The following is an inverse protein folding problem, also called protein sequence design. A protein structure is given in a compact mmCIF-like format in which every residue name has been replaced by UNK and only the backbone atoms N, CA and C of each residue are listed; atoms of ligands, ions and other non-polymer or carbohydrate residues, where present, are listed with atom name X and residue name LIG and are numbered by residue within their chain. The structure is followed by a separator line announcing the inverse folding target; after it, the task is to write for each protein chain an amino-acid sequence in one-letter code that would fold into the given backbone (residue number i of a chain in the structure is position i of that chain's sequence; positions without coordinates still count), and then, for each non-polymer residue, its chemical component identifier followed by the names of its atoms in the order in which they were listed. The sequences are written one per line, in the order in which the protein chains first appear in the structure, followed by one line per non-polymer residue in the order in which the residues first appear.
data_IF_186177404456
#
_entry.id   IF_186177404456
#
_cell.length_a   1.000
_cell.length_b   1.000
_cell.length_c   1.000
_cell.angle_alpha   90.00
_cell.angle_beta   90.00
_cell.angle_gamma   90.00
#
_symmetry.space_group_name_H-M   'P 1'
#
loop_
_entity.id
_entity.type
_entity.pdbx_description
1 polymer ?
#
# COMPACT_ATOMS: atom_id res chain seq x y z
N UNK A 1 33.13 -8.48 21.61
CA UNK A 1 32.32 -9.49 21.95
C UNK A 1 31.10 -9.10 23.30
N UNK A 2 30.79 -7.74 23.01
CA UNK A 2 30.42 -7.26 24.43
C UNK A 2 28.90 -7.85 24.40
N UNK A 3 28.79 -8.82 25.44
CA UNK A 3 27.71 -9.61 25.72
C UNK A 3 26.49 -8.32 25.97
N UNK A 4 25.32 -7.78 25.47
CA UNK A 4 24.04 -7.44 25.65
C UNK A 4 23.55 -7.41 27.34
N UNK A 5 23.77 -6.26 27.86
CA UNK A 5 23.19 -6.30 29.05
C UNK A 5 21.65 -6.81 29.22
N UNK A 6 20.97 -7.89 30.61
CA UNK A 6 19.95 -8.24 30.55
C UNK A 6 18.78 -7.18 30.87
N UNK A 7 18.97 -5.81 31.15
CA UNK A 7 18.03 -5.09 30.83
C UNK A 7 17.50 -4.64 29.67
N UNK A 8 18.71 -4.66 28.75
CA UNK A 8 18.28 -4.34 27.07
C UNK A 8 17.72 -5.46 25.99
N UNK A 9 17.76 -7.05 27.38
CA UNK A 9 16.50 -7.76 26.75
C UNK A 9 15.60 -7.94 26.67
N UNK A 10 15.06 -7.53 28.25
CA UNK A 10 14.14 -7.28 28.81
C UNK A 10 12.81 -6.22 28.37
N UNK A 11 13.62 -5.43 27.83
CA UNK A 11 13.19 -3.65 26.52
C UNK A 11 12.82 -4.64 25.25
N UNK A 12 13.45 -5.22 24.88
CA UNK A 12 13.39 -6.25 23.38
C UNK A 12 12.60 -6.75 23.14
N UNK A 13 12.21 -7.85 24.28
CA UNK A 13 10.93 -8.29 24.31
C UNK A 13 9.55 -8.14 24.82
N UNK A 14 9.99 -6.88 25.42
CA UNK A 14 8.72 -6.20 25.75
C UNK A 14 8.20 -5.39 24.40
N UNK A 15 9.18 -4.73 23.71
CA UNK A 15 9.08 -4.67 21.88
C UNK A 15 8.10 -5.68 20.98
N UNK A 16 8.17 -6.98 21.49
CA UNK A 16 7.84 -7.78 20.13
C UNK A 16 6.01 -8.16 20.55
N UNK A 17 5.53 -8.05 19.67
CA UNK A 17 4.35 -8.33 19.27
C UNK A 17 3.36 -9.29 18.40
N UNK A 18 2.46 -10.49 18.69
CA UNK A 18 1.99 -11.40 17.48
C UNK A 18 1.02 -11.09 17.44
N UNK A 19 0.24 -11.62 15.94
CA UNK A 19 -1.07 -11.41 16.00
C UNK A 19 -1.41 -13.26 15.79
N UNK A 20 -0.45 -14.06 15.28
CA UNK A 20 -0.45 -15.48 14.27
C UNK A 20 1.45 -15.77 14.74
N UNK A 21 2.03 -16.61 15.31
CA UNK A 21 3.27 -17.01 15.14
C UNK A 21 3.33 -17.44 13.85
N UNK A 22 4.84 -17.62 13.69
CA UNK A 22 5.01 -17.79 11.77
C UNK A 22 4.21 -19.04 11.63
N UNK A 23 4.14 -20.40 11.84
CA UNK A 23 4.18 -20.94 11.46
C UNK A 23 2.24 -21.07 11.07
N UNK A 24 1.83 -20.50 12.18
CA UNK A 24 0.03 -19.73 12.29
C UNK A 24 -0.05 -18.64 10.54
N UNK A 25 1.12 -18.13 10.70
CA UNK A 25 0.95 -17.11 9.34
C UNK A 25 0.90 -17.65 8.24
N UNK A 26 1.79 -18.77 7.95
CA UNK A 26 1.72 -19.88 6.52
C UNK A 26 1.01 -20.46 6.75
N UNK A 27 -0.08 -20.77 7.73
CA UNK A 27 -1.11 -21.43 7.62
C UNK A 27 -2.28 -20.82 7.04
N UNK A 28 -2.55 -19.34 7.76
CA UNK A 28 -3.67 -19.40 7.53
C UNK A 28 -3.56 -17.54 6.58
N UNK A 29 -2.47 -16.97 5.83
CA UNK A 29 -2.33 -16.07 4.90
C UNK A 29 -3.12 -16.87 3.71
N UNK A 30 -4.00 -16.13 2.91
CA UNK A 30 -4.67 -15.78 1.85
C UNK A 30 -3.79 -15.71 0.78
N UNK A 31 -3.37 -16.23 -0.02
CA UNK A 31 -2.72 -16.30 -1.46
C UNK A 31 -3.64 -15.39 -2.16
N UNK A 32 -3.16 -14.28 -2.66
CA UNK A 32 -4.10 -12.85 -3.24
C UNK A 32 -4.91 -13.65 -4.21
N UNK A 33 -5.77 -13.45 -4.45
CA UNK A 33 -6.78 -13.74 -4.64
C UNK A 33 -7.64 -13.55 -6.26
N UNK A 34 -7.15 -12.81 -6.84
CA UNK A 34 -7.10 -12.41 -8.06
C UNK A 34 -6.15 -10.79 -8.29
N UNK A 35 -6.16 -10.49 -9.64
CA UNK A 35 -4.78 -9.42 -9.94
C UNK A 35 -5.49 -7.98 -9.28
N UNK A 36 -4.64 -7.45 -8.76
CA UNK A 36 -4.64 -5.93 -8.00
C UNK A 36 -5.46 -6.54 -7.02
N UNK A 37 -5.87 -7.45 -6.91
CA UNK A 37 -6.70 -7.65 -5.03
C UNK A 37 -5.96 -7.87 -3.96
N UNK A 38 -4.69 -7.39 -3.91
CA UNK A 38 -3.98 -7.21 -2.42
C UNK A 38 -4.62 -6.74 -1.60
N UNK A 39 -5.46 -5.28 -1.34
CA UNK A 39 -6.46 -4.55 -0.49
C UNK A 39 -7.40 -5.56 -0.05
N UNK A 40 -7.85 -6.30 -1.48
CA UNK A 40 -9.01 -7.51 -0.45
C UNK A 40 -8.77 -8.62 0.19
N UNK A 41 -7.47 -9.08 -0.31
CA UNK A 41 -6.69 -10.18 0.41
C UNK A 41 -6.17 -10.12 1.62
N UNK A 42 -5.75 -8.63 1.80
CA UNK A 42 -5.43 -7.86 3.44
C UNK A 42 -6.82 -7.79 4.01
N UNK A 43 -7.83 -7.55 3.49
CA UNK A 43 -9.20 -7.73 4.22
C UNK A 43 -9.39 -8.90 4.84
N UNK A 44 -9.31 -9.81 3.88
CA UNK A 44 -9.72 -11.28 4.35
C UNK A 44 -8.99 -12.01 5.74
N UNK A 45 -7.56 -11.67 5.67
CA UNK A 45 -6.43 -11.51 6.74
C UNK A 45 -7.09 -10.75 7.66
N UNK A 46 -7.18 -9.94 7.82
CA UNK A 46 -7.59 -9.04 8.35
C UNK A 46 -8.92 -9.20 9.55
N UNK A 47 -9.75 -9.90 8.91
CA UNK A 47 -11.30 -10.44 9.22
C UNK A 47 -10.67 -12.17 9.56
N UNK A 48 -9.90 -12.55 9.07
CA UNK A 48 -9.51 -13.82 10.11
C UNK A 48 -9.16 -14.10 11.17
N UNK A 49 -7.73 -12.55 11.32
CA UNK A 49 -7.20 -12.48 12.25
C UNK A 49 -8.39 -12.16 13.46
N UNK A 50 -9.23 -11.03 13.25
CA UNK A 50 -10.40 -10.72 14.00
C UNK A 50 -11.21 -11.98 14.23
N UNK A 51 -10.86 -13.27 14.08
CA UNK A 51 -12.34 -14.11 14.42
C UNK A 51 -13.59 -14.04 13.86
N UNK A 52 -13.42 -13.64 12.53
CA UNK A 52 -14.47 -13.21 11.82
C UNK A 52 -14.30 -13.97 10.17
N UNK A 53 -15.22 -14.59 10.12
CA UNK A 53 -14.88 -15.55 8.57
C UNK A 53 -15.75 -14.94 7.65
N UNK A 54 -15.02 -14.40 6.52
CA UNK A 54 -15.60 -13.87 4.89
C UNK A 54 -14.87 -14.77 4.30
N UNK A 55 -15.85 -14.99 2.93
CA UNK A 55 -15.09 -15.78 2.00
C UNK A 55 -14.54 -14.85 1.33
N UNK A 56 -13.58 -15.22 0.68
CA UNK A 56 -12.83 -13.93 -0.64
C UNK A 56 -13.07 -13.25 -1.23
N UNK A 57 -14.79 -13.92 -2.18
CA UNK A 57 -15.17 -12.99 -3.10
C UNK A 57 -16.40 -11.95 -2.36
N UNK A 58 -16.43 -12.12 -0.97
CA UNK A 58 -17.34 -11.50 -0.27
C UNK A 58 -16.36 -10.26 0.13
N UNK A 59 -15.47 -10.23 0.38
CA UNK A 59 -14.49 -9.16 0.54
C UNK A 59 -13.97 -8.48 -0.16
N UNK A 60 -13.79 -8.86 -1.83
CA UNK A 60 -13.03 -8.93 -2.92
C UNK A 60 -14.81 -7.49 -3.07
N UNK A 61 -15.64 -8.17 -3.09
CA UNK A 61 -16.95 -7.42 -3.84
C UNK A 61 -17.22 -6.43 -2.73
N UNK A 62 -17.26 -5.88 -1.30
CA UNK A 62 -17.22 -5.27 -0.68
C UNK A 62 -16.20 -4.27 -0.50
N UNK A 63 -14.57 -4.45 -0.69
CA UNK A 63 -13.53 -3.55 -0.88
C UNK A 63 -13.77 -3.10 -2.27
N UNK A 64 -14.39 -3.23 -3.16
CA UNK A 64 -14.71 -2.51 -4.53
C UNK A 64 -12.82 -2.54 -5.64
N UNK A 65 -12.46 -3.88 -5.24
CA UNK A 65 -11.09 -3.36 -5.89
C UNK A 65 -11.14 -2.49 -7.33
N UNK A 66 -10.67 -1.81 -7.66
CA UNK A 66 -10.64 -1.39 -9.28
C UNK A 66 -9.19 -1.84 -10.16
N UNK A 67 -9.80 -2.52 -11.17
CA UNK A 67 -8.87 -3.24 -12.16
C UNK A 67 -8.08 -2.06 -13.13
N UNK A 68 -7.09 -2.26 -13.48
CA UNK A 68 -6.36 -1.61 -14.50
C UNK A 68 -7.09 -1.59 -15.78
N UNK A 69 -7.54 -0.34 -16.64
CA UNK A 69 -8.02 -0.49 -18.16
C UNK A 69 -6.90 -0.68 -18.82
N UNK A 70 -5.81 -1.95 -19.20
CA UNK A 70 -4.85 -2.07 -20.43
C UNK A 70 -5.21 -1.85 -21.59
N UNK A 71 -6.44 -1.96 -21.96
CA UNK A 71 -7.06 -1.93 -23.05
C UNK A 71 -7.71 -0.30 -23.59
N UNK A 72 -7.67 0.57 -22.52
CA UNK A 72 -7.95 1.99 -23.21
C UNK A 72 -6.88 3.17 -23.55
N UNK A 73 -7.36 3.81 -24.37
CA UNK A 73 -6.28 5.28 -24.42
C UNK A 73 -5.81 5.70 -23.55
N UNK A 74 -4.63 5.89 -24.01
CA UNK A 74 -3.39 6.44 -22.48
C UNK A 74 -3.96 7.16 -21.82
N UNK A 75 -4.82 8.36 -21.63
CA UNK A 75 -5.62 9.06 -20.74
C UNK A 75 -5.95 8.40 -19.59
N UNK A 76 -7.44 7.59 -20.21
CA UNK A 76 -8.38 6.42 -19.29
C UNK A 76 -7.21 5.48 -18.79
N UNK A 77 -5.88 5.02 -19.71
CA UNK A 77 -5.40 4.12 -19.07
C UNK A 77 -4.17 4.67 -18.03
N UNK A 78 -3.73 5.97 -17.80
CA UNK A 78 -3.08 6.93 -16.57
C UNK A 78 -4.44 6.86 -15.69
N UNK A 79 -5.41 7.43 -16.19
CA UNK A 79 -5.95 7.57 -14.75
C UNK A 79 -6.60 6.05 -14.07
N UNK A 80 -7.37 4.87 -15.17
CA UNK A 80 -7.24 3.58 -14.37
C UNK A 80 -6.08 3.52 -13.45
N UNK A 81 -4.92 3.77 -13.59
CA UNK A 81 -3.56 3.48 -13.21
C UNK A 81 -3.58 4.08 -11.51
N UNK A 82 -3.32 5.40 -11.53
CA UNK A 82 -3.76 6.49 -10.78
C UNK A 82 -4.60 5.50 -9.89
N UNK A 83 -5.38 5.06 -9.56
CA UNK A 83 -6.73 4.00 -8.99
C UNK A 83 -7.16 2.93 -8.68
N UNK A 84 -5.71 2.37 -9.72
CA UNK A 84 -6.11 0.55 -9.56
C UNK A 84 -5.61 0.37 -8.29
N UNK A 85 -6.28 -0.53 -7.71
CA UNK A 85 -6.31 -1.60 -6.34
C UNK A 85 -7.22 -1.38 -5.64
N UNK A 86 -7.19 -0.79 -4.07
CA UNK A 86 -7.95 -0.15 -3.42
C UNK A 86 -7.60 0.74 -2.56
N UNK A 87 -8.15 1.50 -1.55
CA UNK A 87 -7.67 2.63 -1.04
C UNK A 87 -7.81 2.11 0.18
N UNK A 88 -6.94 2.95 0.88
CA UNK A 88 -7.81 2.78 2.82
C UNK A 88 -8.25 2.84 3.11
N UNK A 89 -9.47 3.85 2.42
CA UNK A 89 -11.06 4.30 2.73
C UNK A 89 -11.65 3.13 2.54
N UNK A 90 -11.08 2.55 0.76
CA UNK A 90 -12.10 1.04 0.51
C UNK A 90 -11.61 0.10 1.10
N UNK A 91 -10.24 -0.07 1.92
CA UNK A 91 -10.00 -1.24 3.08
C UNK A 91 -11.19 -1.41 4.19
N UNK A 92 -11.05 0.34 4.84
CA UNK A 92 -11.81 0.21 6.15
C UNK A 92 -13.31 -0.01 5.61
N UNK A 93 -14.12 0.65 4.60
CA UNK A 93 -15.65 0.58 4.33
C UNK A 93 -15.71 -0.89 3.86
N UNK A 94 -14.67 -1.97 3.38
CA UNK A 94 -15.06 -3.29 2.62
C UNK A 94 -14.75 -3.81 3.76
N UNK A 95 -14.19 -4.22 5.30
CA UNK A 95 -13.96 -4.77 6.25
C UNK A 95 -15.44 -4.57 7.17
N UNK A 96 -16.00 -3.36 6.65
CA UNK A 96 -17.25 -2.46 7.93
C UNK A 96 -17.85 -3.42 7.16
N UNK A 97 -18.48 -3.24 5.78
CA UNK A 97 -19.18 -3.97 5.19
C UNK A 97 -19.05 -5.57 5.02
N UNK A 98 -18.34 -6.06 5.01
CA UNK A 98 -18.27 -7.82 5.05
C UNK A 98 -18.06 -8.44 6.10
N UNK A 99 -17.24 -7.80 6.96
CA UNK A 99 -18.17 -8.17 8.54
C UNK A 99 -19.11 -8.05 9.41
N UNK A 100 -20.21 -7.25 8.23
CA UNK A 100 -21.67 -7.18 8.81
C UNK A 100 -21.42 -6.33 10.32
N UNK A 101 -20.51 -4.76 10.37
CA UNK A 101 -20.18 -4.23 11.19
C UNK A 101 -19.39 -4.71 12.32
N UNK A 102 -18.84 -5.68 12.31
CA UNK A 102 -18.14 -5.80 13.10
C UNK A 102 -16.85 -5.80 13.17
N UNK A 103 -16.16 -5.21 12.44
CA UNK A 103 -15.06 -4.85 12.08
C UNK A 103 -14.76 -2.93 11.95
N UNK A 104 -14.30 -2.48 12.60
CA UNK A 104 -13.80 -1.07 12.68
C UNK A 104 -12.36 -0.57 12.11
N UNK A 105 -12.41 0.78 11.43
CA UNK A 105 -10.77 0.85 11.53
C UNK A 105 -10.62 2.16 10.89
N UNK A 106 -9.34 2.46 11.14
CA UNK A 106 -8.80 4.20 11.49
C UNK A 106 -7.09 3.96 10.36
N UNK A 107 -7.29 4.68 9.30
CA UNK A 107 -5.83 5.16 8.84
C UNK A 107 -4.85 5.79 9.53
N UNK A 108 -3.59 5.28 9.74
CA UNK A 108 -2.88 6.55 9.93
C UNK A 108 -1.26 6.88 9.19
N UNK A 109 -1.50 8.32 8.79
CA UNK A 109 -0.49 8.61 7.47
C UNK A 109 0.76 8.44 7.96
N UNK A 110 2.04 7.53 6.95
CA UNK A 110 3.13 8.10 7.48
C UNK A 110 3.71 8.77 6.53
N UNK A 111 3.40 9.86 5.49
CA UNK A 111 3.83 10.15 4.57
C UNK A 111 2.72 11.68 4.75
N UNK A 112 3.24 12.77 4.28
CA UNK A 112 4.54 13.41 4.76
C UNK A 112 5.55 12.93 6.61
N UNK A 113 6.55 12.72 6.52
CA UNK A 113 7.48 11.75 7.04
C UNK A 113 6.87 12.44 9.17
N UNK A 114 6.46 10.99 9.55
CA UNK A 114 6.16 11.59 11.00
C UNK A 114 6.96 10.97 11.59
N UNK A 115 6.63 11.63 13.27
CA UNK A 115 7.25 11.71 14.12
C UNK A 115 6.87 10.50 14.77
N UNK A 116 7.13 9.23 14.98
CA UNK A 116 6.69 8.08 15.52
C UNK A 116 7.75 6.76 15.41
N UNK A 117 8.03 5.96 16.52
CA UNK A 117 9.00 4.78 16.58
C UNK A 117 7.74 3.62 15.74
N UNK A 118 7.80 3.12 14.94
CA UNK A 118 7.09 2.33 14.15
C UNK A 118 6.89 1.23 14.79
N UNK A 119 7.93 0.41 15.33
CA UNK A 119 7.84 -1.01 15.96
C UNK A 119 7.09 -1.13 17.31
N UNK A 120 7.70 0.10 18.13
CA UNK A 120 6.82 0.30 19.53
C UNK A 120 4.93 0.53 19.49
N UNK A 121 5.05 1.44 18.59
CA UNK A 121 3.85 1.70 17.90
C UNK A 121 2.83 0.61 17.67
N UNK A 122 3.15 0.09 16.82
CA UNK A 122 2.80 -1.14 15.98
C UNK A 122 2.36 -1.98 16.92
N UNK A 123 3.55 -2.41 18.02
CA UNK A 123 3.09 -3.25 19.40
C UNK A 123 2.26 -3.26 20.28
N UNK A 124 2.18 -1.75 20.56
CA UNK A 124 1.15 -0.90 21.59
C UNK A 124 -0.15 -1.64 21.17
N UNK A 125 -0.29 -1.66 19.69
CA UNK A 125 -1.50 -1.91 19.21
C UNK A 125 -2.30 -3.20 19.07
N UNK A 126 -1.07 -4.19 18.61
CA UNK A 126 -1.13 -5.32 18.26
C UNK A 126 -1.85 -6.42 19.51
N UNK A 127 -0.97 -5.71 20.73
CA UNK A 127 -1.56 -6.20 22.11
C UNK A 127 -2.55 -5.62 22.35
N UNK A 128 -3.51 -4.59 21.85
CA UNK A 128 -4.54 -4.20 22.88
C UNK A 128 -5.75 -5.48 21.58
N UNK A 129 -5.37 -5.92 20.58
CA UNK A 129 -6.30 -6.83 20.26
C UNK A 129 -6.26 -5.86 18.47
N UNK A 130 -5.59 -4.82 18.28
CA UNK A 130 -5.81 -4.28 16.76
C UNK A 130 -5.08 -5.37 15.90
N UNK A 131 -5.25 -4.82 14.75
CA UNK A 131 -4.53 -5.86 13.11
C UNK A 131 -4.49 -4.43 12.53
N UNK A 132 -2.99 -4.58 11.91
CA UNK A 132 -2.32 -3.44 11.42
C UNK A 132 -2.22 -3.94 9.47
N UNK A 133 -2.77 -3.09 8.90
CA UNK A 133 -2.31 -3.57 7.17
C UNK A 133 -1.35 -2.02 6.99
N UNK A 134 -0.34 -2.20 6.34
CA UNK A 134 0.47 -1.56 5.74
C UNK A 134 0.13 -1.08 4.16
N UNK A 135 -0.02 -0.10 3.82
CA UNK A 135 -0.25 0.39 2.65
C UNK A 135 1.09 1.66 1.90
N UNK A 136 1.72 0.77 0.90
CA UNK A 136 3.03 1.06 0.95
C UNK A 136 3.23 1.18 -0.54
N UNK A 137 4.19 2.20 -0.74
CA UNK A 137 4.56 2.13 -2.20
C UNK A 137 6.15 1.79 -2.47
N UNK A 138 6.31 0.54 -3.50
CA UNK A 138 7.13 -0.62 -3.47
C UNK A 138 7.95 0.26 -4.50
N UNK A 139 7.82 1.13 -5.12
CA UNK A 139 8.41 1.79 -6.24
C UNK A 139 9.89 2.60 -6.03
N UNK A 140 9.88 2.91 -4.96
CA UNK A 140 10.25 4.18 -4.30
C UNK A 140 12.06 3.50 -3.30
N UNK A 141 11.81 2.13 -3.47
CA UNK A 141 13.22 1.45 -2.71
C UNK A 141 13.42 0.19 -3.34
N UNK A 142 13.58 0.33 -4.74
CA UNK A 142 14.40 -0.55 -5.93
C UNK A 142 15.86 -0.20 -5.68
N UNK A 143 16.58 -0.75 -5.46
CA UNK A 143 18.06 -0.98 -5.60
C UNK A 143 18.01 -0.73 -7.45
N UNK A 144 19.57 -0.10 -7.54
CA UNK A 144 19.51 0.57 -8.81
C UNK A 144 19.98 -0.47 -9.82
N UNK A 145 19.33 -1.00 -10.69
CA UNK A 145 19.44 -1.94 -11.70
C UNK A 145 18.48 -3.16 -11.53
N UNK A 146 17.52 -3.05 -10.45
CA UNK A 146 16.55 -3.98 -10.16
C UNK A 146 15.08 -3.14 -11.29
N UNK A 147 14.19 -4.47 -11.42
CA UNK A 147 13.07 -4.31 -11.99
C UNK A 147 11.81 -3.30 -10.63
N UNK A 148 11.58 -2.15 -11.31
CA UNK A 148 10.65 -1.64 -10.36
C UNK A 148 9.62 -2.00 -10.12
N UNK A 149 8.70 -2.26 -9.23
CA UNK A 149 7.52 -2.97 -8.66
C UNK A 149 6.55 -2.46 -9.39
N UNK A 150 5.45 -2.64 -10.15
CA UNK A 150 4.66 -1.94 -10.92
C UNK A 150 3.06 -1.48 -9.92
N UNK A 151 3.25 -1.34 -8.81
CA UNK A 151 2.31 -1.14 -7.82
C UNK A 151 2.52 -0.77 -6.76
N UNK A 152 1.13 0.18 -5.88
CA UNK A 152 0.69 0.00 -4.28
C UNK A 152 0.84 -0.92 -3.88
N UNK A 153 1.07 -1.58 -2.74
CA UNK A 153 0.64 -2.83 -2.26
C UNK A 153 -0.15 -2.98 -0.57
N UNK A 154 -0.64 -3.81 -0.10
CA UNK A 154 -1.22 -3.81 0.94
C UNK A 154 -1.06 -5.13 1.39
N UNK A 155 -0.45 -5.10 2.88
CA UNK A 155 0.16 -6.51 3.51
C UNK A 155 -0.28 -6.42 4.95
N UNK A 156 -0.95 -7.56 5.31
CA UNK A 156 -1.31 -7.22 6.87
C UNK A 156 0.10 -7.66 7.45
N UNK A 157 0.54 -6.52 8.93
CA UNK A 157 1.55 -6.89 9.96
C UNK A 157 0.50 -8.02 10.84
N UNK A 158 1.30 -9.12 10.44
CA UNK A 158 1.20 -9.96 11.31
C UNK A 158 1.95 -10.35 12.76
N UNK A 159 2.84 -9.27 12.50
CA UNK A 159 3.63 -9.33 14.08
C UNK A 159 4.81 -8.28 13.78
N UNK A 160 5.26 -7.91 15.11
CA UNK A 160 7.11 -7.19 14.85
C UNK A 160 8.20 -7.27 16.26
N UNK A 161 8.82 -7.12 16.04
CA UNK A 161 9.93 -7.72 17.01
C UNK A 161 11.05 -6.25 17.14
N UNK A 162 11.76 -6.13 17.87
CA UNK A 162 13.02 -5.80 18.06
C UNK A 162 13.80 -5.45 16.15
N UNK A 163 13.67 -4.70 15.77
CA UNK A 163 14.12 -4.47 14.51
C UNK A 163 13.42 -4.91 13.19
N UNK A 164 12.56 -5.93 13.79
CA UNK A 164 11.37 -6.50 12.48
C UNK A 164 10.15 -6.02 12.34
N UNK A 165 9.71 -6.47 10.99
CA UNK A 165 8.36 -6.63 10.68
C UNK A 165 7.47 -7.43 10.10
N UNK A 166 7.05 -8.16 10.42
CA UNK A 166 6.69 -9.28 9.71
C UNK A 166 5.21 -9.04 8.98
N UNK A 167 4.91 -9.29 7.52
CA UNK A 167 4.23 -9.35 7.05
C UNK A 167 3.61 -10.49 6.04
N UNK A 168 2.37 -10.64 5.48
CA UNK A 168 1.71 -11.87 4.93
C UNK A 168 1.73 -11.40 3.25
N UNK A 169 1.12 -11.80 2.48
CA UNK A 169 1.20 -12.02 0.89
C UNK A 169 2.17 -10.69 0.52
N UNK A 170 3.20 -11.26 0.14
CA UNK A 170 3.75 -12.50 0.49
C UNK A 170 4.72 -12.82 2.33
N UNK A 171 4.38 -14.16 2.54
CA UNK A 171 5.14 -14.12 4.10
C UNK A 171 6.65 -13.17 3.77
N UNK A 172 6.88 -12.15 4.63
CA UNK A 172 7.99 -11.92 4.30
C UNK A 172 8.27 -10.71 6.23
N UNK A 173 9.54 -10.39 6.02
CA UNK A 173 10.23 -9.73 7.13
C UNK A 173 11.33 -8.93 6.95
N UNK A 174 11.04 -7.30 7.11
CA UNK A 174 11.56 -6.24 6.93
C UNK A 174 12.60 -5.66 8.11
N UNK A 175 13.99 -6.03 8.06
CA UNK A 175 15.11 -5.12 9.03
C UNK A 175 14.34 -3.73 9.16
N UNK A 176 14.64 -3.32 10.10
CA UNK A 176 13.97 -2.26 10.20
C UNK A 176 14.19 -1.11 10.21
N UNK A 177 13.46 -0.18 8.85
CA UNK A 177 12.94 0.49 7.88
C UNK A 177 14.23 1.74 7.66
N UNK A 178 15.11 1.71 7.37
CA UNK A 178 16.30 2.71 6.45
C UNK A 178 15.81 2.61 5.12
N UNK A 179 14.47 3.42 5.40
CA UNK A 179 13.79 3.25 4.05
C UNK A 179 12.80 2.93 4.04
N UNK A 180 11.23 3.12 4.81
CA UNK A 180 10.14 3.14 4.17
C UNK A 180 10.31 4.29 3.35
N UNK A 181 10.38 4.30 1.77
CA UNK A 181 10.24 5.23 1.15
C UNK A 181 8.68 5.96 0.99
N UNK A 182 8.05 6.23 1.50
CA UNK A 182 6.52 6.47 1.95
C UNK A 182 6.30 7.45 1.12
N UNK A 183 6.48 7.62 -0.43
CA UNK A 183 5.83 8.89 -1.13
C UNK A 183 4.64 8.62 -1.51
N UNK A 184 4.09 9.51 -2.06
CA UNK A 184 2.91 9.58 -2.79
C UNK A 184 2.56 8.91 -4.29
N UNK A 185 4.39 9.15 -4.78
CA UNK A 185 4.14 9.31 -6.66
C UNK A 185 4.17 7.92 -6.79
N UNK A 186 2.78 7.31 -7.94
CA UNK A 186 2.97 5.99 -8.51
C UNK A 186 4.19 6.39 -9.58
N UNK A 187 5.23 5.39 -10.01
CA UNK A 187 6.00 4.98 -11.09
C UNK A 187 5.69 3.69 -12.36
N UNK A 188 5.18 4.29 -13.69
CA UNK A 188 4.71 3.74 -14.22
C UNK A 188 5.62 3.36 -15.09
N UNK A 189 6.08 1.68 -15.57
CA UNK A 189 6.97 1.05 -16.38
C UNK A 189 6.12 1.49 -17.57
N UNK A 190 7.70 1.58 -18.82
CA UNK A 190 7.17 1.87 -20.31
C UNK A 190 7.01 0.47 -20.44
N UNK A 191 5.81 -0.07 -20.92
CA UNK A 191 5.93 -1.11 -21.94
C UNK A 191 5.09 -0.93 -22.91
N UNK A 192 5.11 -2.14 -23.79
CA UNK A 192 4.75 -1.65 -25.46
C UNK A 192 3.79 -1.69 -25.61
N UNK A 193 2.55 -1.15 -24.74
CA UNK A 193 1.05 -0.79 -24.78
C UNK A 193 1.00 1.04 -23.91
N UNK A 194 1.94 1.38 -23.54
CA UNK A 194 2.19 2.67 -23.17
C UNK A 194 2.67 3.08 -25.04
N UNK A 195 3.92 2.83 -25.58
CA UNK A 195 4.53 2.98 -26.74
C UNK A 195 2.92 3.49 -27.87
N UNK A 196 2.93 2.15 -27.72
CA UNK A 196 1.73 2.00 -28.96
C UNK A 196 0.45 2.86 -28.75
N UNK A 197 0.06 2.87 -27.58
CA UNK A 197 -1.23 4.14 -27.45
C UNK A 197 -0.64 5.26 -27.53
N UNK A 198 0.71 6.17 -27.73
CA UNK A 198 1.06 7.31 -27.91
C UNK A 198 1.05 7.28 -29.49
N UNK A 199 1.84 6.02 -29.98
CA UNK A 199 1.76 6.56 -31.69
C UNK A 199 0.57 6.77 -31.90
N UNK A 200 -0.48 6.16 -31.17
CA UNK A 200 -1.85 6.41 -32.65
C UNK A 200 -2.87 7.16 -32.04
N UNK A 201 -2.66 8.16 -30.78
CA UNK A 201 -3.31 9.10 -29.88
C UNK A 201 -2.54 10.28 -29.35
N UNK A 202 -2.50 11.17 -29.56
CA UNK A 202 -2.42 12.54 -29.32
C UNK A 202 -1.86 13.54 -29.66
N UNK A 203 -2.77 14.31 -30.21
CA UNK A 203 -2.45 15.85 -29.88
C UNK A 203 -2.72 16.02 -28.94
N UNK A 204 -2.20 16.99 -28.14
CA UNK A 204 -2.57 17.10 -26.31
C UNK A 204 -4.04 18.20 -26.26
N UNK A 205 -4.04 18.62 -27.30
CA UNK A 205 -5.72 18.97 -27.26
C UNK A 205 -7.00 18.16 -26.64
N UNK A 206 -6.58 16.87 -26.87
CA UNK A 206 -7.43 15.52 -26.82
C UNK A 206 -7.76 15.28 -24.79
N UNK A 207 -6.20 15.40 -24.48
CA UNK A 207 -6.19 15.48 -23.02
C UNK A 207 -7.01 16.00 -22.24
N UNK A 208 -6.92 17.33 -22.72
CA UNK A 208 -7.58 18.49 -21.65
C UNK A 208 -9.29 18.40 -21.62
N UNK A 209 -9.82 17.45 -22.50
CA UNK A 209 -11.48 17.78 -22.63
C UNK A 209 -11.98 16.43 -21.44
N UNK A 210 -11.43 15.48 -20.74
CA UNK A 210 -12.11 14.87 -20.14
C UNK A 210 -12.61 14.94 -18.89
N UNK A 211 -13.24 15.10 -18.32
CA UNK A 211 -13.81 15.32 -17.13
C UNK A 211 -13.17 14.48 -15.79
N UNK A 212 -12.41 14.83 -14.91
CA UNK A 212 -11.70 14.02 -14.35
C UNK A 212 -9.98 13.85 -14.44
N UNK A 213 -9.89 14.46 -16.08
CA UNK A 213 -8.19 14.47 -15.99
C UNK A 213 -7.58 15.93 -16.11
N UNK A 214 -8.45 16.71 -15.57
CA UNK A 214 -8.27 18.07 -15.19
C UNK A 214 -7.42 17.89 -13.57
N UNK A 215 -7.81 17.01 -12.95
CA UNK A 215 -6.97 16.43 -11.57
C UNK A 215 -5.94 15.94 -11.68
N UNK A 216 -5.50 14.79 -12.93
CA UNK A 216 -4.58 14.28 -13.46
C UNK A 216 -3.47 15.40 -13.94
N UNK A 217 -3.94 15.99 -14.79
CA UNK A 217 -3.22 17.17 -15.59
C UNK A 217 -2.72 17.96 -14.75
N UNK A 218 -2.94 18.36 -13.80
CA UNK A 218 -2.02 19.06 -12.95
C UNK A 218 -1.06 18.70 -12.55
N UNK A 219 -0.86 17.38 -12.65
CA UNK A 219 0.42 16.86 -11.31
C UNK A 219 0.94 16.22 -13.56
N UNK A 220 0.71 15.38 -13.91
CA UNK A 220 1.04 15.10 -15.30
C UNK A 220 1.88 16.47 -15.79
N UNK A 221 3.26 16.27 -15.76
CA UNK A 221 3.91 16.91 -16.64
C UNK A 221 3.86 16.71 -18.13
N UNK A 222 2.85 17.43 -19.27
CA UNK A 222 3.24 16.96 -20.54
C UNK A 222 4.63 16.95 -21.08
N UNK A 223 5.52 18.20 -19.71
CA UNK A 223 6.42 18.13 -20.30
C UNK A 223 7.65 16.67 -20.13
N UNK A 224 7.13 15.98 -19.23
CA UNK A 224 7.90 14.63 -19.21
C UNK A 224 8.00 13.80 -20.03
N UNK A 225 6.69 13.34 -20.96
CA UNK A 225 5.99 12.90 -22.16
C UNK A 225 6.99 13.39 -23.36
N UNK A 226 6.84 14.78 -23.31
CA UNK A 226 7.77 15.48 -24.48
C UNK A 226 9.21 15.12 -24.98
N UNK A 227 9.96 15.05 -23.29
CA UNK A 227 11.45 14.93 -22.70
C UNK A 227 11.55 13.35 -23.34
N UNK A 228 10.75 12.71 -23.18
CA UNK A 228 11.00 11.17 -22.98
C UNK A 228 10.48 11.31 -25.15
N UNK A 229 10.16 12.12 -25.56
CA UNK A 229 9.48 11.40 -27.08
C UNK A 229 11.08 12.04 -27.86
N UNK A 230 11.52 13.01 -27.09
CA UNK A 230 13.23 13.72 -27.85
C UNK A 230 14.05 12.30 -27.65
N UNK A 231 14.20 11.80 -26.54
CA UNK A 231 14.47 10.83 -25.98
C UNK A 231 14.53 9.67 -27.14
N UNK A 232 13.57 9.14 -26.99
CA UNK A 232 13.35 7.89 -28.44
C UNK A 232 13.73 8.35 -29.53
N UNK A 233 14.16 9.78 -30.23
CA UNK A 233 14.88 10.13 -31.54
C UNK A 233 16.22 10.14 -31.28
N UNK A 234 16.82 10.22 -30.02
CA UNK A 234 18.31 9.96 -29.83
C UNK A 234 18.53 8.43 -29.46
N UNK A 235 19.79 8.02 -30.57
CA UNK A 235 20.38 6.96 -31.13
C UNK A 235 21.03 6.41 -29.89
N UNK A 236 21.71 7.59 -29.02
CA UNK A 236 22.39 6.93 -27.75
C UNK A 236 22.56 8.43 -26.94
N UNK A 237 21.72 7.69 -25.31
CA UNK A 237 21.71 8.93 -24.11
C UNK A 237 20.65 8.22 -23.28
N UNK A 238 20.82 9.10 -22.09
CA UNK A 238 19.66 8.78 -21.21
C UNK A 238 18.26 8.41 -21.64
N UNK A 239 17.77 7.25 -21.49
CA UNK A 239 16.54 7.06 -21.61
C UNK A 239 15.29 7.44 -20.14
N UNK A 240 14.45 7.48 -19.96
CA UNK A 240 13.33 7.59 -18.89
C UNK A 240 12.75 6.67 -18.98
N UNK A 241 13.09 5.47 -17.93
CA UNK A 241 11.98 4.54 -18.45
C UNK A 241 11.17 4.40 -17.48
N UNK A 242 10.30 5.18 -16.92
CA UNK A 242 9.00 5.40 -16.27
C UNK A 242 8.72 6.82 -16.10
N UNK A 243 7.46 7.03 -16.49
CA UNK A 243 6.46 8.28 -15.85
C UNK A 243 6.02 8.40 -14.43
N UNK A 244 5.99 9.34 -13.66
CA UNK A 244 4.91 9.57 -12.76
C UNK A 244 4.27 10.48 -13.13
N UNK A 245 2.85 9.71 -11.97
CA UNK A 245 1.49 9.91 -11.96
C UNK A 245 0.98 9.72 -10.39
N UNK A 246 0.17 10.93 -10.44
CA UNK A 246 -0.64 10.74 -8.75
C UNK A 246 -0.88 9.46 -8.92
N UNK A 247 -1.10 9.08 -7.34
CA UNK A 247 -1.74 7.78 -7.14
C UNK A 247 -2.82 8.32 -6.16
N UNK A 248 -3.99 7.84 -6.25
CA UNK A 248 -5.31 7.92 -5.31
C UNK A 248 -5.01 7.47 -3.69
N UNK A 249 -3.42 6.62 -3.48
CA UNK A 249 -3.13 6.17 -2.09
C UNK A 249 -2.40 7.41 -1.73
N UNK A 250 -2.54 6.96 -0.41
CA UNK A 250 -1.16 7.44 1.04
C UNK A 250 -0.62 6.66 1.10
N UNK A 251 0.42 6.40 2.23
CA UNK A 251 1.32 5.40 2.20
C UNK A 251 1.26 6.00 4.04
N UNK A 252 0.80 4.37 4.87
CA UNK A 252 0.53 4.57 6.23
C UNK A 252 0.00 3.00 6.46
N UNK A 253 -0.41 2.93 7.68
CA UNK A 253 -0.91 1.95 8.37
C UNK A 253 -2.50 1.61 8.92
N UNK A 254 -3.61 0.92 7.91
CA UNK A 254 -4.85 1.36 8.89
C UNK A 254 -4.81 0.39 9.58
N UNK A 255 -5.28 0.78 11.06
CA UNK A 255 -5.34 -0.59 11.85
C UNK A 255 -6.89 -0.60 12.25
N UNK A 256 -7.09 -2.03 12.51
CA UNK A 256 -8.38 -2.49 12.78
C UNK A 256 -8.91 -3.16 13.89
N UNK A 257 -10.12 -3.08 14.30
CA UNK A 257 -10.35 -4.06 15.45
C UNK A 257 -11.71 -4.46 15.70
N UNK A 258 -12.57 -4.89 16.49
CA UNK A 258 -13.69 -5.39 16.53
C UNK A 258 -14.31 -4.29 16.94
N UNK A 259 -15.94 -4.10 16.66
CA UNK A 259 -16.39 -3.16 17.37
C UNK A 259 -16.98 -3.37 18.38
N UNK A 260 -16.47 -2.32 19.20
CA UNK A 260 -17.12 -2.74 20.98
C UNK A 260 -16.05 -2.92 22.30
N UNK A 261 -15.10 -3.29 21.18
CA UNK A 261 -13.50 -3.74 21.81
C UNK A 261 -13.28 -2.60 22.42
N UNK A 262 -12.47 -2.39 23.31
CA UNK A 262 -11.58 -1.30 24.06
C UNK A 262 -10.63 -0.82 23.28
N UNK A 263 -9.86 -1.76 22.21
CA UNK A 263 -9.29 -1.20 21.14
C UNK A 263 -9.67 -0.29 19.77
N UNK A 264 -11.00 -0.96 19.95
CA UNK A 264 -11.94 -0.25 18.80
C UNK A 264 -12.10 1.44 19.51
N UNK A 265 -12.38 1.48 21.06
CA UNK A 265 -12.77 3.02 20.88
C UNK A 265 -11.48 3.35 21.41
N UNK A 266 -10.33 3.50 21.79
CA UNK A 266 -8.91 3.89 21.57
C UNK A 266 -9.06 4.56 20.14
N UNK A 267 -8.65 3.03 19.63
CA UNK A 267 -7.97 3.66 17.81
C UNK A 267 -9.21 4.87 16.75
N UNK A 268 -10.52 4.93 17.45
CA UNK A 268 -11.26 5.63 17.27
C UNK A 268 -10.72 6.73 17.47
N UNK A 269 -10.68 7.34 18.54
CA UNK A 269 -9.98 8.61 19.48
C UNK A 269 -8.78 8.94 18.95
N UNK A 270 -7.85 7.58 18.78
CA UNK A 270 -6.62 8.22 18.51
C UNK A 270 -6.19 9.34 17.89
N UNK A 271 -5.70 10.73 17.92
CA UNK A 271 -4.96 11.63 17.11
C UNK A 271 -3.64 10.74 16.25
N UNK A 272 -4.11 11.64 15.03
CA UNK A 272 -3.28 11.00 13.91
C UNK A 272 -1.46 11.57 14.45
N UNK A 273 -0.67 10.76 13.55
CA UNK A 273 0.54 11.02 14.21
C UNK A 273 1.22 12.33 13.48
N UNK A 274 2.05 12.75 14.28
CA UNK A 274 2.62 14.12 14.27
C UNK A 274 3.51 14.49 13.48
N UNK A 275 3.28 15.36 12.53
CA UNK A 275 4.60 15.37 11.51
C UNK A 275 5.90 15.43 12.13
N UNK A 276 6.80 14.98 11.33
CA UNK A 276 8.81 15.21 11.73
C UNK A 276 8.60 16.76 11.50
#
# INVERSE_FOLDING_TARGET
RMEAEPEDQEEEEAAAAMLWSIQEALERQTQQIGASACGATAVVDVLKALGVDVSPEEADRCVQTRLRRNESPLADYLLSRSEAGATHVQLIRGAQEASGGKAVGRFFHLYPRRRVRLVPWLASWIRKGAVPVATMNMQLAVPDGEEVPDAWHHQLIFGVAPRAVFMTNPLDVVDQPVGFSLVILLLIALSEQIKVVFTLSCTGAELSNKRGFQEVLVVFSPGQVRQMMLEEELEDGPRTAHVSIPAAYSSGVTLFALTGSDAAQQLLKAPELPLL
#
